data_IF_404498602116
#
_entry.id   IF_404498602116
#
_cell.length_a   1.000
_cell.length_b   1.000
_cell.length_c   1.000
_cell.angle_alpha   90.00
_cell.angle_beta   90.00
_cell.angle_gamma   90.00
#
_symmetry.space_group_name_H-M   'P 1'
#
loop_
_entity.id
_entity.type
_entity.pdbx_description
1 polymer ?
#
# COMPACT_ATOMS: atom_id res chain seq x y z
N UNK A 1 -21.56 10.07 -6.24
CA UNK A 1 -20.93 8.87 -5.67
C UNK A 1 -19.58 9.03 -5.08
N UNK A 2 -19.24 8.39 -3.73
CA UNK A 2 -18.01 8.05 -3.41
C UNK A 2 -17.10 7.70 -3.95
N UNK A 3 -15.42 8.93 -3.35
CA UNK A 3 -14.27 8.58 -4.24
C UNK A 3 -13.54 7.71 -3.69
N UNK A 4 -13.13 6.47 -4.56
CA UNK A 4 -12.50 4.98 -4.54
C UNK A 4 -10.61 5.55 -4.18
N UNK A 5 -10.28 4.66 -3.35
CA UNK A 5 -8.91 4.94 -3.27
C UNK A 5 -8.55 3.80 -3.63
N UNK A 6 -7.55 3.47 -4.04
CA UNK A 6 -5.99 2.15 -4.39
C UNK A 6 -5.11 2.24 -3.42
N UNK A 7 -5.00 1.75 -2.03
CA UNK A 7 -3.84 1.45 -1.24
C UNK A 7 -2.77 0.24 -2.57
N UNK A 8 -1.67 0.60 -1.76
CA UNK A 8 -0.86 -0.59 -2.80
C UNK A 8 0.18 -1.15 -1.78
N UNK A 9 0.02 -2.04 -0.97
CA UNK A 9 1.61 -2.23 0.16
C UNK A 9 2.66 -3.76 -0.26
N UNK A 10 3.79 -3.07 0.10
CA UNK A 10 4.59 -4.50 0.06
C UNK A 10 4.05 -5.64 0.51
N UNK A 11 4.99 -6.81 -0.04
CA UNK A 11 5.14 -8.07 0.99
C UNK A 11 6.00 -8.92 1.17
N UNK A 12 7.53 -8.29 0.97
CA UNK A 12 8.81 -8.43 1.18
C UNK A 12 9.32 -8.10 2.30
N UNK A 13 10.10 -9.23 2.92
CA UNK A 13 10.20 -9.32 3.93
C UNK A 13 11.71 -9.10 4.67
N UNK A 14 12.41 -9.36 3.68
CA UNK A 14 13.89 -10.09 3.51
C UNK A 14 14.78 -9.28 3.12
N UNK A 15 15.94 -8.47 3.88
CA UNK A 15 17.29 -7.10 3.52
C UNK A 15 18.32 -8.34 3.73
N UNK A 16 18.20 -8.95 4.51
CA UNK A 16 19.46 -10.10 4.97
C UNK A 16 18.89 -10.88 5.86
N UNK A 17 19.96 -12.19 6.15
CA UNK A 17 19.22 -13.12 6.78
C UNK A 17 19.00 -12.72 8.40
N UNK A 18 19.62 -11.47 8.75
CA UNK A 18 19.37 -11.04 9.99
C UNK A 18 18.57 -9.85 10.32
N UNK A 19 18.24 -9.08 8.93
CA UNK A 19 17.97 -7.86 8.68
C UNK A 19 16.31 -7.95 8.35
N UNK A 20 15.27 -8.17 8.69
CA UNK A 20 14.01 -8.07 8.29
C UNK A 20 13.47 -6.70 8.22
N UNK A 21 12.28 -6.72 6.99
CA UNK A 21 11.76 -5.38 6.77
C UNK A 21 9.86 -5.56 6.12
N UNK A 22 9.23 -5.20 6.20
CA UNK A 22 8.24 -5.21 5.54
C UNK A 22 7.12 -3.67 5.29
N UNK A 23 6.15 -3.55 5.57
CA UNK A 23 5.50 -2.26 5.08
C UNK A 23 5.65 -1.81 6.81
N UNK A 24 5.54 -0.12 6.42
CA UNK A 24 5.95 0.73 7.56
C UNK A 24 4.69 1.33 8.48
N UNK A 25 3.98 0.71 9.09
CA UNK A 25 2.76 0.56 9.49
C UNK A 25 1.76 2.53 9.40
N UNK A 26 2.61 2.91 10.28
CA UNK A 26 1.82 4.14 10.29
C UNK A 26 1.45 5.07 9.15
N UNK A 27 2.17 4.63 7.94
CA UNK A 27 2.25 4.83 6.72
C UNK A 27 0.88 4.62 5.71
N UNK A 28 0.34 3.24 6.51
CA UNK A 28 -0.65 2.72 5.76
C UNK A 28 -1.79 3.23 6.92
N UNK A 29 -1.44 2.92 7.86
CA UNK A 29 -2.41 2.99 9.00
C UNK A 29 -3.46 4.49 8.48
N UNK A 30 -2.25 5.49 8.95
CA UNK A 30 -2.44 7.35 9.01
C UNK A 30 -3.47 7.43 7.70
N UNK A 31 -2.95 7.21 6.47
CA UNK A 31 -3.99 7.61 5.19
C UNK A 31 -5.01 7.09 5.45
N UNK A 32 -5.05 5.48 5.65
CA UNK A 32 -6.34 4.69 5.81
C UNK A 32 -7.55 5.32 6.74
N UNK A 33 -7.09 5.89 7.57
CA UNK A 33 -8.10 6.50 8.28
C UNK A 33 -8.50 7.41 7.87
N UNK A 34 -7.74 8.55 8.04
CA UNK A 34 -7.94 9.55 6.95
C UNK A 34 -8.95 9.32 5.64
N UNK A 35 -8.72 8.73 4.84
CA UNK A 35 -9.55 7.90 3.74
C UNK A 35 -11.26 7.70 4.09
N UNK A 36 -11.29 6.99 5.26
CA UNK A 36 -11.87 6.28 5.47
C UNK A 36 -12.84 7.42 6.41
N UNK A 37 -12.20 8.61 6.67
CA UNK A 37 -13.26 9.61 7.63
C UNK A 37 -13.47 10.53 6.83
N UNK A 38 -13.07 10.59 5.28
CA UNK A 38 -13.69 11.10 4.54
C UNK A 38 -15.14 10.42 3.37
N UNK A 39 -15.10 8.94 4.29
CA UNK A 39 -16.14 8.38 3.26
C UNK A 39 -15.76 7.56 1.93
N UNK A 40 -14.71 7.49 2.10
CA UNK A 40 -14.19 6.78 0.16
C UNK A 40 -14.19 5.49 0.66
N UNK A 41 -14.19 5.06 -0.39
CA UNK A 41 -14.42 3.70 -0.47
C UNK A 41 -12.74 3.06 -0.91
N UNK A 42 -12.49 2.39 0.15
CA UNK A 42 -11.06 2.07 0.07
C UNK A 42 -10.55 0.69 -0.08
N UNK A 43 -10.55 0.10 -1.08
CA UNK A 43 -9.47 -0.93 -1.35
C UNK A 43 -7.88 -1.38 -1.12
N UNK A 44 -7.54 -1.82 -0.47
CA UNK A 44 -6.17 -2.56 0.29
C UNK A 44 -6.20 -3.96 -0.75
N UNK A 45 -4.79 -3.68 -1.23
CA UNK A 45 -4.57 -4.44 -2.23
C UNK A 45 -2.68 -4.40 -2.01
N UNK A 46 -2.29 -5.38 -1.87
CA UNK A 46 -0.66 -6.25 -1.99
C UNK A 46 -0.36 -6.52 -2.89
N UNK A 47 1.59 -6.72 -2.92
CA UNK A 47 2.06 -7.27 -4.38
C UNK A 47 1.36 -8.89 -4.58
N UNK A 48 1.66 -9.78 -3.60
CA UNK A 48 0.80 -10.97 -3.43
C UNK A 48 -0.75 -11.23 -2.83
N UNK A 49 -1.20 -10.35 -2.60
CA UNK A 49 -2.59 -10.59 -1.20
C UNK A 49 -2.27 -11.32 -0.02
N UNK A 50 -3.21 -11.28 0.74
CA UNK A 50 -3.02 -12.16 1.93
C UNK A 50 -2.92 -11.13 3.15
N UNK A 51 -1.40 -11.61 4.30
CA UNK A 51 -1.88 -11.07 5.19
C UNK A 51 -0.08 -10.53 5.06
N UNK A 52 -0.02 -9.10 5.33
CA UNK A 52 1.13 -8.21 4.91
C UNK A 52 1.90 -8.43 6.11
N UNK A 53 3.34 -8.41 6.25
CA UNK A 53 4.35 -8.25 7.03
C UNK A 53 4.19 -7.09 7.04
N UNK A 54 5.01 -6.36 8.37
CA UNK A 54 5.03 -5.16 9.22
C UNK A 54 6.72 -5.31 9.40
N UNK A 55 7.63 -4.48 8.91
CA UNK A 55 8.76 -3.63 9.50
C UNK A 55 8.55 -3.75 11.12
N UNK A 56 9.90 -4.61 11.78
CA UNK A 56 9.46 -4.65 13.25
C UNK A 56 9.90 -3.29 13.80
N UNK A 57 10.57 -2.71 13.52
CA UNK A 57 10.65 -1.24 13.44
C UNK A 57 9.39 -0.10 13.45
N UNK A 58 8.35 -0.39 12.73
CA UNK A 58 7.07 -0.05 12.88
C UNK A 58 5.72 0.12 13.67
N UNK A 59 6.03 -1.07 14.82
CA UNK A 59 5.12 -1.81 15.44
C UNK A 59 5.40 -1.47 16.92
N UNK A 60 6.20 -0.61 17.19
CA UNK A 60 6.56 -0.56 18.72
C UNK A 60 5.64 0.49 19.19
N UNK A 61 5.06 1.90 18.45
CA UNK A 61 4.19 2.78 18.89
C UNK A 61 2.99 2.63 18.50
N UNK A 62 2.08 1.45 18.47
CA UNK A 62 0.69 1.77 17.57
C UNK A 62 -0.36 2.35 18.26
N UNK A 63 -1.13 3.08 17.78
CA UNK A 63 -1.82 4.15 18.27
C UNK A 63 -3.13 2.81 18.12
N UNK A 64 -4.16 3.12 19.29
CA UNK A 64 -5.18 2.07 19.41
C UNK A 64 -6.41 2.78 18.14
N UNK A 65 -6.56 3.40 17.72
CA UNK A 65 -7.36 4.10 16.36
C UNK A 65 -7.13 3.14 14.95
N UNK A 66 -5.91 2.59 15.04
CA UNK A 66 -5.54 1.87 13.97
C UNK A 66 -5.92 0.39 13.76
N UNK A 67 -6.71 0.23 14.87
CA UNK A 67 -7.14 -1.28 14.95
C UNK A 67 -8.19 -1.77 13.28
N UNK A 68 -8.54 -0.98 12.95
CA UNK A 68 -9.13 -0.97 11.57
C UNK A 68 -8.50 -1.25 10.46
N UNK A 69 -7.50 -0.17 10.32
CA UNK A 69 -6.53 -0.48 9.58
C UNK A 69 -5.53 -1.67 9.88
N UNK A 70 -5.23 -2.34 10.83
CA UNK A 70 -4.34 -3.91 11.33
C UNK A 70 -5.25 -4.52 10.47
N UNK A 71 -6.20 -4.62 10.83
CA UNK A 71 -7.54 -5.84 10.32
C UNK A 71 -7.34 -5.86 8.85
N UNK A 72 -7.33 -5.10 8.05
CA UNK A 72 -7.37 -4.80 6.72
C UNK A 72 -6.05 -5.24 5.93
N UNK A 73 -4.86 -4.86 6.59
CA UNK A 73 -3.94 -5.88 5.81
C UNK A 73 -3.91 -7.13 6.89
N UNK A 74 -4.38 -8.37 7.32
CA UNK A 74 -4.09 -9.49 7.09
C UNK A 74 -4.91 -10.46 6.18
N UNK A 75 -5.77 -9.73 5.30
CA UNK A 75 -6.60 -10.17 4.50
C UNK A 75 -6.61 -8.58 3.00
N UNK A 76 -5.68 -8.67 2.71
CA UNK A 76 -5.56 -7.80 1.32
C UNK A 76 -5.81 -8.45 -0.06
N UNK A 77 -6.30 -7.74 -0.42
CA UNK A 77 -6.51 -8.10 -1.93
C UNK A 77 -5.14 -8.35 -2.96
N UNK A 78 -4.98 -9.09 -3.66
CA UNK A 78 -3.78 -8.94 -4.70
C UNK A 78 -3.77 -8.30 -5.65
N UNK A 79 -2.87 -7.30 -5.92
CA UNK A 79 -2.92 -6.42 -7.05
C UNK A 79 -2.99 -7.23 -8.41
N UNK A 80 -3.79 -6.70 -9.35
CA UNK A 80 -4.45 -6.74 -10.56
C UNK A 80 -4.29 -5.84 -11.61
N UNK A 81 -3.88 -6.25 -13.01
CA UNK A 81 -4.34 -5.42 -13.82
C UNK A 81 -5.57 -4.51 -14.20
N UNK A 82 -6.47 -5.11 -13.30
CA UNK A 82 -7.92 -4.56 -13.27
C UNK A 82 -8.10 -3.36 -12.40
N UNK A 83 -7.10 -3.34 -11.39
CA UNK A 83 -7.15 -2.28 -10.86
C UNK A 83 -6.30 -0.62 -11.29
N UNK A 84 -5.85 -1.19 -12.77
CA UNK A 84 -5.50 0.17 -13.27
C UNK A 84 -6.82 1.09 -13.40
N UNK A 85 -7.97 0.72 -13.30
CA UNK A 85 -9.07 1.35 -13.59
C UNK A 85 -10.24 1.35 -12.51
N UNK A 86 -11.31 2.73 -12.35
CA UNK A 86 -12.05 2.56 -11.45
C UNK A 86 -12.03 3.32 -10.14
N UNK A 87 -10.91 3.76 -10.02
CA UNK A 87 -10.40 4.33 -8.97
C UNK A 87 -10.29 5.63 -9.15
N UNK A 88 -10.14 6.78 -8.41
CA UNK A 88 -9.81 8.28 -8.00
C UNK A 88 -8.61 8.76 -7.93
N UNK A 89 -7.51 7.35 -6.91
CA UNK A 89 -6.34 7.79 -6.60
C UNK A 89 -5.59 6.22 -6.23
N UNK A 90 -4.29 6.35 -6.63
CA UNK A 90 -3.56 5.23 -5.97
C UNK A 90 -2.55 5.87 -4.51
N UNK A 91 -2.34 5.33 -3.91
CA UNK A 91 -1.62 5.23 -2.59
C UNK A 91 -0.42 4.53 -2.62
N UNK A 92 0.72 4.76 -1.91
CA UNK A 92 1.66 4.01 -2.12
C UNK A 92 2.79 4.47 -0.70
N UNK A 93 1.94 3.26 0.56
CA UNK A 93 2.63 3.74 2.04
C UNK A 93 4.35 2.73 1.73
N UNK A 94 5.14 2.80 2.06
CA UNK A 94 5.91 2.82 2.07
C UNK A 94 6.64 1.71 2.96
N UNK A 95 8.24 1.77 3.69
CA UNK A 95 8.74 0.95 4.49
C UNK A 95 9.96 0.03 3.44
N UNK A 96 10.60 -0.48 3.83
CA UNK A 96 11.97 -0.98 2.79
C UNK A 96 11.52 -2.14 2.15
N UNK A 97 10.72 -3.23 2.38
CA UNK A 97 10.40 -4.06 1.50
C UNK A 97 10.01 -3.44 0.25
N UNK A 98 9.06 -2.60 0.32
CA UNK A 98 8.86 -1.90 -1.28
C UNK A 98 10.09 -1.67 -2.39
N UNK A 99 11.21 -1.71 -1.81
CA UNK A 99 12.28 -1.42 -2.49
C UNK A 99 12.95 -2.83 -3.73
N UNK A 100 12.16 -3.59 -2.68
CA UNK A 100 12.49 -5.53 -4.00
C UNK A 100 11.50 -5.88 -4.15
N UNK A 101 10.08 -5.47 -4.03
CA UNK A 101 9.03 -5.69 -4.58
C UNK A 101 8.16 -4.90 -5.64
N UNK A 102 8.15 -3.10 -5.63
CA UNK A 102 7.81 -2.41 -5.87
C UNK A 102 8.02 -1.62 -7.66
N UNK A 103 9.51 -1.70 -7.36
CA UNK A 103 10.33 -1.16 -8.93
C UNK A 103 9.90 -1.98 -10.07
N UNK A 104 10.07 -3.35 -10.28
CA UNK A 104 10.31 -4.24 -11.17
C UNK A 104 9.11 -5.05 -10.83
N UNK A 105 8.05 -4.68 -10.18
CA UNK A 105 6.45 -5.56 -10.65
C UNK A 105 5.69 -4.81 -11.69
N UNK A 106 5.74 -5.46 -12.34
CA UNK A 106 4.63 -5.26 -14.05
C UNK A 106 3.27 -4.65 -13.91
N UNK A 107 2.89 -5.42 -13.07
CA UNK A 107 1.39 -4.98 -12.75
C UNK A 107 1.42 -3.28 -12.06
N UNK A 108 2.07 -3.25 -11.20
CA UNK A 108 1.99 -2.34 -10.14
C UNK A 108 2.63 -1.17 -11.31
N UNK A 109 3.80 -1.26 -12.26
CA UNK A 109 4.32 -0.44 -13.42
C UNK A 109 2.87 -0.08 -14.37
N UNK A 110 2.32 -1.20 -14.89
CA UNK A 110 0.86 -0.98 -15.80
C UNK A 110 -0.42 -0.17 -14.82
N UNK A 111 -0.19 -0.43 -13.80
CA UNK A 111 -1.55 0.21 -12.89
C UNK A 111 -0.87 1.89 -12.85
N UNK A 112 0.30 2.20 -12.61
CA UNK A 112 0.73 3.28 -12.67
C UNK A 112 0.98 4.12 -13.51
N UNK A 113 1.10 3.51 -15.14
CA UNK A 113 1.02 4.18 -16.17
C UNK A 113 -0.59 4.85 -16.43
N UNK A 114 -1.28 3.71 -16.08
CA UNK A 114 -2.71 3.65 -16.80
C UNK A 114 -3.09 4.89 -15.61
N UNK A 115 -2.81 4.98 -14.33
CA UNK A 115 -3.54 6.27 -13.62
C UNK A 115 -2.59 7.67 -13.91
N UNK A 116 -1.64 7.83 -14.57
CA UNK A 116 -0.38 8.62 -14.71
C UNK A 116 -1.37 8.99 -16.42
N UNK A 117 -1.59 7.88 -17.31
CA UNK A 117 -2.53 8.20 -18.66
C UNK A 117 -4.11 8.84 -18.39
N UNK A 118 -4.57 8.78 -17.55
CA UNK A 118 -6.18 8.95 -16.94
C UNK A 118 -5.86 10.19 -16.14
N UNK A 119 -4.73 10.69 -15.73
CA UNK A 119 -4.83 11.91 -15.10
C UNK A 119 -5.25 11.80 -13.68
N UNK A 120 -5.10 10.86 -13.48
CA UNK A 120 -5.61 10.04 -12.48
C UNK A 120 -4.58 11.06 -10.76
N UNK A 121 -4.52 10.74 -9.72
CA UNK A 121 -3.81 11.24 -8.06
C UNK A 121 -3.25 10.08 -8.21
N UNK A 122 -1.83 10.00 -8.04
CA UNK A 122 -0.60 8.85 -7.60
C UNK A 122 -0.22 9.69 -6.20
N UNK A 123 0.06 9.20 -5.21
CA UNK A 123 0.50 9.22 -3.83
C UNK A 123 1.67 8.49 -3.38
N UNK A 124 2.65 8.70 -2.85
CA UNK A 124 3.70 7.81 -2.03
C UNK A 124 4.33 8.49 -1.36
N UNK A 125 4.80 7.79 0.04
CA UNK A 125 5.01 8.28 1.02
C UNK A 125 6.66 7.32 1.58
N UNK A 126 7.68 8.10 1.91
CA UNK A 126 9.21 6.94 2.50
C UNK A 126 9.39 6.64 1.25
N UNK A 127 9.38 5.21 1.13
CA UNK A 127 10.03 4.52 -0.03
C UNK A 127 9.33 3.63 -0.85
N UNK A 128 7.71 3.86 -0.34
CA UNK A 128 6.77 3.80 -1.91
C UNK A 128 6.52 4.67 -3.09
N UNK A 129 7.81 5.63 -3.00
CA UNK A 129 8.20 6.54 -4.64
C UNK A 129 8.68 5.57 -5.33
N UNK A 130 9.74 4.11 -4.47
CA UNK A 130 10.25 2.53 -5.59
C UNK A 130 10.00 2.40 -6.65
N UNK A 131 8.28 2.27 -6.33
CA UNK A 131 7.35 2.00 -7.80
C UNK A 131 7.14 2.79 -8.91
N UNK A 132 8.07 3.74 -8.89
CA UNK A 132 7.78 5.00 -9.99
C UNK A 132 9.37 4.73 -10.81
#
# INVERSE_FOLDING_TARGET
>A
MTKRVLMVVTNHTTITDDHKTGLWLEEFAVPYLVFQEKGYDVKVASIQGGEVPLDPRSINEKDPSWAEAEAALKNTARLSRDDAHGFDAIFLPGGHGTMFDFPDNETLQYVLQQFAEDGRIIAAVCHGPSGW
#
